data_IF_425004793597
#
_entry.id   IF_425004793597
#
_cell.length_a   1.000
_cell.length_b   1.000
_cell.length_c   1.000
_cell.angle_alpha   90.00
_cell.angle_beta   90.00
_cell.angle_gamma   90.00
#
_symmetry.space_group_name_H-M   'P 1'
#
loop_
_entity.id
_entity.type
_entity.pdbx_description
1 polymer ?
#
# COMPACT_ATOMS: atom_id res chain seq x y z
N UNK A 1 -40.51 -0.09 38.06
CA UNK A 1 -40.46 0.68 37.07
C UNK A 1 -41.58 0.82 35.95
N UNK A 2 -42.12 1.98 35.69
CA UNK A 2 -43.39 1.94 34.98
C UNK A 2 -43.53 1.48 33.33
N UNK A 3 -44.81 1.30 33.14
CA UNK A 3 -45.24 0.65 31.61
C UNK A 3 -44.58 1.47 30.54
N UNK A 4 -44.26 2.70 30.91
CA UNK A 4 -43.80 3.81 29.93
C UNK A 4 -42.53 3.78 29.38
N UNK A 5 -42.05 3.16 31.18
CA UNK A 5 -39.78 3.85 31.23
C UNK A 5 -39.61 2.01 30.13
N UNK A 6 -40.49 1.32 30.65
CA UNK A 6 -39.96 -0.09 29.86
C UNK A 6 -40.18 0.21 28.12
N UNK A 7 -41.46 0.90 28.07
CA UNK A 7 -41.43 0.99 26.44
C UNK A 7 -40.24 1.92 25.64
N UNK A 8 -39.81 2.66 26.38
CA UNK A 8 -38.70 3.56 25.78
C UNK A 8 -37.26 3.07 26.29
N UNK A 9 -37.35 2.16 27.35
CA UNK A 9 -35.94 1.56 26.93
C UNK A 9 -35.97 0.21 26.01
N UNK A 10 -37.15 -0.18 25.56
CA UNK A 10 -37.01 -1.23 24.26
C UNK A 10 -37.04 -0.39 23.27
N UNK A 11 -37.16 0.74 22.71
CA UNK A 11 -37.15 1.54 21.91
C UNK A 11 -36.23 2.00 21.69
N UNK A 12 -35.85 2.25 22.72
CA UNK A 12 -33.94 2.84 22.15
C UNK A 12 -33.16 1.49 22.55
N UNK A 13 -33.31 0.95 22.56
CA UNK A 13 -32.73 -1.13 22.35
C UNK A 13 -33.16 -1.39 20.70
N UNK A 14 -34.24 -1.27 20.52
CA UNK A 14 -34.45 -1.46 18.81
C UNK A 14 -33.73 -0.52 18.34
N UNK A 15 -33.88 0.72 18.25
CA UNK A 15 -32.72 1.66 17.29
C UNK A 15 -31.52 2.03 17.81
N UNK A 16 -30.73 1.25 18.87
CA UNK A 16 -29.91 1.39 18.97
C UNK A 16 -28.90 -0.45 18.18
N UNK A 17 -29.84 -1.73 18.36
CA UNK A 17 -29.79 -2.81 17.42
C UNK A 17 -29.46 -2.35 15.86
N UNK A 18 -30.61 -1.45 15.13
CA UNK A 18 -31.43 -1.08 14.17
C UNK A 18 -30.12 -0.41 13.49
N UNK A 19 -29.62 0.69 14.19
CA UNK A 19 -28.44 1.35 14.38
C UNK A 19 -26.93 1.05 13.98
N UNK A 20 -26.71 -0.09 14.82
CA UNK A 20 -25.57 -1.27 14.92
C UNK A 20 -25.80 -2.36 13.79
N UNK A 21 -26.84 -2.89 13.43
CA UNK A 21 -27.00 -3.68 12.63
C UNK A 21 -26.90 -2.86 10.76
N UNK A 22 -27.42 -1.94 10.79
CA UNK A 22 -26.82 -1.00 9.50
C UNK A 22 -25.43 -0.59 9.52
N UNK A 23 -24.91 -0.29 10.46
CA UNK A 23 -23.37 0.18 10.44
C UNK A 23 -22.43 -0.80 10.08
N UNK A 24 -22.95 -2.00 10.92
CA UNK A 24 -22.07 -3.19 10.75
C UNK A 24 -22.35 -3.39 8.98
N UNK A 25 -23.57 -3.55 8.19
CA UNK A 25 -23.68 -3.34 7.13
C UNK A 25 -22.91 -2.69 5.69
N UNK A 26 -22.94 -1.77 6.36
CA UNK A 26 -22.19 -0.57 5.83
C UNK A 26 -20.58 -0.55 5.75
N UNK A 27 -20.34 -0.85 6.70
CA UNK A 27 -18.77 -1.33 7.31
C UNK A 27 -18.29 -2.72 7.03
N UNK A 28 -18.44 -3.70 6.76
CA UNK A 28 -18.45 -4.69 6.40
C UNK A 28 -17.26 -4.82 5.25
N UNK A 29 -16.26 -6.24 5.73
CA UNK A 29 -15.56 -6.32 4.54
C UNK A 29 -16.29 -6.45 3.24
N UNK A 30 -16.10 -5.75 2.30
CA UNK A 30 -16.90 -5.91 0.94
C UNK A 30 -15.03 -6.74 -0.24
N UNK A 31 -15.02 -7.74 0.03
CA UNK A 31 -13.74 -8.48 -1.19
C UNK A 31 -14.53 -8.46 -2.55
N UNK A 32 -14.08 -8.68 -3.62
CA UNK A 32 -14.78 -8.91 -4.96
C UNK A 32 -14.98 -10.40 -4.58
N UNK A 33 -15.93 -10.57 -5.73
CA UNK A 33 -16.51 -11.79 -6.04
C UNK A 33 -15.43 -12.93 -6.85
N UNK A 34 -15.43 -13.86 -6.67
CA UNK A 34 -14.65 -14.92 -7.12
C UNK A 34 -14.69 -14.79 -8.56
N UNK A 35 -15.18 -14.47 -9.41
CA UNK A 35 -15.42 -14.02 -10.76
C UNK A 35 -14.38 -12.94 -11.11
N UNK A 36 -14.16 -11.93 -10.48
CA UNK A 36 -13.24 -10.89 -10.63
C UNK A 36 -11.98 -11.42 -10.70
N UNK A 37 -11.82 -12.71 -10.08
CA UNK A 37 -10.26 -13.07 -10.54
C UNK A 37 -10.08 -13.95 -11.54
N UNK A 38 -10.99 -14.56 -12.31
CA UNK A 38 -11.19 -15.72 -12.91
C UNK A 38 -11.27 -15.09 -14.47
N UNK A 39 -10.19 -16.16 -15.37
CA UNK A 39 -10.08 -15.61 -17.11
C UNK A 39 -9.05 -14.44 -17.05
N UNK A 40 -7.98 -14.38 -16.25
CA UNK A 40 -6.95 -13.61 -16.24
C UNK A 40 -5.57 -14.32 -17.20
N UNK A 41 -5.75 -15.61 -17.09
CA UNK A 41 -4.68 -16.04 -18.03
C UNK A 41 -4.17 -16.60 -17.33
N UNK A 42 -2.80 -16.92 -17.70
CA UNK A 42 -1.43 -17.91 -17.11
C UNK A 42 -0.68 -17.11 -16.73
N UNK A 43 0.04 -16.60 -15.24
CA UNK A 43 0.88 -15.22 -14.67
C UNK A 43 2.28 -15.03 -15.82
N UNK A 44 2.41 -14.13 -16.03
CA UNK A 44 3.56 -13.64 -17.09
C UNK A 44 4.52 -13.53 -15.48
N UNK A 45 5.37 -14.27 -15.38
CA UNK A 45 6.33 -14.45 -14.28
C UNK A 45 7.47 -13.13 -14.01
N UNK A 46 7.73 -12.80 -15.56
CA UNK A 46 8.58 -11.42 -15.82
C UNK A 46 7.92 -10.29 -15.49
N UNK A 47 6.79 -9.74 -16.13
CA UNK A 47 5.82 -8.68 -15.85
C UNK A 47 5.47 -9.04 -14.09
N UNK A 48 5.47 -10.37 -13.26
CA UNK A 48 5.22 -10.28 -11.92
C UNK A 48 6.73 -9.89 -11.26
N UNK A 49 7.45 -10.11 -11.63
CA UNK A 49 8.87 -9.59 -10.71
C UNK A 49 9.21 -8.25 -10.87
N UNK A 50 8.40 -7.62 -12.39
CA UNK A 50 8.63 -6.34 -12.30
C UNK A 50 7.50 -5.62 -11.25
N UNK A 51 6.69 -5.98 -10.62
CA UNK A 51 5.48 -5.95 -10.07
C UNK A 51 5.79 -5.85 -8.71
N UNK A 52 6.83 -6.75 -8.50
CA UNK A 52 7.24 -7.06 -6.91
C UNK A 52 8.17 -6.04 -6.68
N UNK A 53 8.76 -5.77 -7.59
CA UNK A 53 10.39 -4.65 -7.45
C UNK A 53 9.42 -3.25 -6.64
N UNK A 54 8.50 -3.23 -7.93
CA UNK A 54 7.38 -1.49 -8.19
C UNK A 54 6.93 -1.58 -6.96
N UNK A 55 6.13 -2.69 -5.92
CA UNK A 55 5.21 -2.81 -4.76
C UNK A 55 6.30 -2.70 -3.76
N UNK A 56 7.69 -2.72 -4.05
CA UNK A 56 8.49 -3.08 -2.53
C UNK A 56 7.91 -4.19 -1.39
N UNK A 57 7.96 -4.97 -1.67
CA UNK A 57 7.24 -6.46 -1.09
C UNK A 57 8.22 -6.33 -0.12
N UNK A 58 9.60 -6.80 -0.48
CA UNK A 58 10.86 -6.96 0.38
C UNK A 58 11.31 -5.82 1.38
N UNK A 59 10.68 -4.42 1.25
CA UNK A 59 11.15 -3.29 1.96
C UNK A 59 10.27 -3.62 3.27
N UNK A 60 9.32 -3.99 3.17
CA UNK A 60 8.36 -4.47 4.69
C UNK A 60 8.37 -6.00 5.02
N UNK A 61 8.95 -6.92 4.17
CA UNK A 61 8.63 -8.40 4.60
C UNK A 61 10.02 -8.93 4.33
N UNK A 62 11.29 -8.33 4.06
CA UNK A 62 12.08 -9.32 3.85
C UNK A 62 12.78 -8.84 5.78
N UNK A 63 13.76 -9.40 5.81
CA UNK A 63 14.50 -9.54 7.07
C UNK A 63 15.43 -8.18 7.17
N UNK A 64 15.01 -7.54 8.10
CA UNK A 64 16.18 -6.18 8.10
C UNK A 64 17.71 -6.79 8.09
N UNK A 65 18.11 -5.75 7.26
CA UNK A 65 19.74 -6.52 7.06
C UNK A 65 20.17 -7.63 6.13
N UNK A 66 19.17 -8.12 5.35
CA UNK A 66 19.61 -9.12 4.72
C UNK A 66 19.97 -8.66 3.56
N UNK A 67 20.88 -9.18 2.46
CA UNK A 67 21.21 -8.54 1.54
C UNK A 67 21.33 -9.80 0.14
N UNK A 68 21.54 -9.42 -0.87
CA UNK A 68 21.52 -10.00 -2.29
C UNK A 68 19.84 -11.14 -2.05
N UNK A 69 19.82 -12.37 -2.34
CA UNK A 69 19.42 -12.81 -2.68
C UNK A 69 18.27 -13.57 -1.39
N UNK A 70 18.94 -12.94 -0.34
CA UNK A 70 18.33 -13.41 1.14
C UNK A 70 17.44 -11.86 1.58
N UNK A 71 16.82 -11.12 0.40
CA UNK A 71 16.54 -10.03 0.28
C UNK A 71 14.70 -10.59 -0.11
N UNK A 72 14.78 -12.00 -0.76
CA UNK A 72 14.04 -12.63 -1.75
C UNK A 72 13.07 -13.94 -0.56
N UNK A 73 13.25 -13.91 0.57
CA UNK A 73 13.25 -14.95 1.80
C UNK A 73 12.05 -13.68 2.43
N UNK A 74 10.67 -13.71 2.55
CA UNK A 74 9.85 -12.56 2.79
C UNK A 74 8.98 -13.26 4.05
N UNK A 75 9.65 -13.15 4.75
CA UNK A 75 9.59 -13.84 6.30
C UNK A 75 8.62 -13.36 7.05
N UNK A 76 8.74 -11.90 6.76
CA UNK A 76 8.20 -10.87 7.94
C UNK A 76 9.26 -10.27 8.01
N UNK A 77 9.59 -8.82 8.21
CA UNK A 77 10.26 -7.64 8.53
C UNK A 77 10.26 -7.06 9.45
N UNK A 78 11.25 -6.38 10.02
CA UNK A 78 11.30 -5.26 11.28
C UNK A 78 9.63 -4.19 11.10
N UNK A 79 9.49 -4.45 12.93
CA UNK A 79 8.22 -4.03 13.47
C UNK A 79 7.76 -2.26 12.85
N UNK A 80 6.56 -2.00 12.44
CA UNK A 80 6.95 -0.61 11.91
C UNK A 80 6.06 0.40 13.18
N UNK A 81 7.07 1.04 13.49
CA UNK A 81 6.04 1.86 15.12
C UNK A 81 5.87 3.07 14.80
N UNK A 82 4.13 3.24 15.24
CA UNK A 82 3.32 4.36 14.86
C UNK A 82 3.02 4.83 15.97
N UNK A 83 2.24 5.89 16.05
CA UNK A 83 1.49 7.30 17.15
C UNK A 83 -0.06 5.77 17.39
N UNK A 84 -0.04 5.15 16.39
CA UNK A 84 -1.17 3.77 16.51
C UNK A 84 -1.02 2.29 17.40
N UNK A 85 0.31 2.45 17.45
CA UNK A 85 0.99 1.39 18.11
C UNK A 85 2.00 0.76 17.03
N UNK A 86 2.12 -0.47 17.29
CA UNK A 86 3.48 -1.48 16.59
C UNK A 86 2.90 -2.49 15.75
N UNK A 87 3.11 -1.89 14.40
CA UNK A 87 2.58 -3.24 13.05
C UNK A 87 3.34 -3.96 12.47
N UNK A 88 3.09 -5.40 13.21
CA UNK A 88 4.21 -5.88 12.55
C UNK A 88 3.94 -6.88 10.98
N UNK A 89 5.00 -6.98 10.15
CA UNK A 89 4.63 -7.18 8.74
C UNK A 89 4.68 -8.70 8.52
N UNK A 90 3.65 -9.52 8.01
CA UNK A 90 3.35 -11.23 7.80
C UNK A 90 4.55 -11.67 7.10
N UNK A 91 4.56 -12.65 7.56
CA UNK A 91 5.21 -14.03 6.29
C UNK A 91 4.17 -13.93 5.28
N UNK A 92 4.93 -13.51 4.03
CA UNK A 92 4.34 -13.62 2.44
C UNK A 92 4.95 -14.34 1.80
N UNK A 93 5.75 -15.25 2.00
CA UNK A 93 6.38 -16.29 1.40
C UNK A 93 5.51 -17.28 0.94
N UNK A 94 6.24 -18.31 -0.16
CA UNK A 94 4.95 -19.48 -0.55
C UNK A 94 5.00 -20.54 0.30
N UNK A 95 5.22 -20.31 1.86
CA UNK A 95 5.31 -21.51 3.08
C UNK A 95 3.65 -21.69 3.09
N UNK A 96 3.37 -22.86 2.63
CA UNK A 96 1.54 -23.09 3.02
C UNK A 96 1.26 -22.99 4.39
N UNK A 97 1.90 -22.99 5.83
CA UNK A 97 1.24 -23.20 6.76
C UNK A 97 1.60 -21.64 7.28
N UNK A 98 3.22 -21.02 7.74
CA UNK A 98 3.51 -19.70 7.80
C UNK A 98 3.56 -19.18 6.95
N UNK A 99 3.67 -18.74 6.08
CA UNK A 99 3.53 -18.05 4.68
C UNK A 99 1.86 -17.72 3.94
N UNK A 100 1.94 -17.35 3.05
CA UNK A 100 0.44 -17.29 2.17
C UNK A 100 0.50 -18.40 0.79
N UNK A 101 1.08 -19.77 1.23
CA UNK A 101 1.25 -20.61 0.28
C UNK A 101 0.05 -21.19 0.13
N UNK A 102 -0.74 -21.21 0.80
CA UNK A 102 -2.48 -22.07 0.90
C UNK A 102 -3.57 -21.14 0.73
N UNK A 103 -2.92 -20.02 0.15
CA UNK A 103 -3.72 -18.89 -0.44
C UNK A 103 -4.67 -19.11 -1.70
N UNK A 104 -5.64 -18.51 -2.41
CA UNK A 104 -5.98 -18.30 -3.53
C UNK A 104 -5.57 -17.30 -4.15
N UNK A 105 -5.69 -17.04 -5.26
CA UNK A 105 -5.89 -15.67 -6.29
C UNK A 105 -6.96 -14.65 -5.39
N UNK A 106 -7.60 -15.02 -5.27
CA UNK A 106 -8.73 -14.10 -5.06
C UNK A 106 -8.32 -13.86 -3.55
N UNK A 107 -8.10 -14.60 -2.58
CA UNK A 107 -7.92 -14.21 -1.38
C UNK A 107 -6.88 -13.30 -1.40
N UNK A 108 -5.36 -13.49 -2.29
CA UNK A 108 -4.57 -12.36 -2.19
C UNK A 108 -4.67 -11.31 -3.04
N UNK A 109 -5.26 -11.45 -3.95
CA UNK A 109 -5.88 -10.05 -4.56
C UNK A 109 -7.05 -9.00 -3.87
N UNK A 110 -7.79 -9.79 -3.32
CA UNK A 110 -8.70 -8.74 -2.08
C UNK A 110 -7.75 -8.61 -0.98
N UNK A 111 -6.97 -9.21 -0.64
CA UNK A 111 -5.63 -8.59 0.39
C UNK A 111 -5.04 -6.97 0.09
N UNK A 112 -5.16 -7.68 -1.31
CA UNK A 112 -4.07 -6.29 -1.97
C UNK A 112 -4.84 -5.20 -2.47
N UNK A 113 -6.27 -5.22 -2.79
CA UNK A 113 -6.88 -4.25 -3.42
C UNK A 113 -7.97 -3.63 -2.32
N UNK A 114 -8.55 -4.62 -1.89
CA UNK A 114 -9.91 -4.25 -0.61
C UNK A 114 -9.31 -4.33 0.37
N UNK A 115 -7.95 -4.82 1.02
CA UNK A 115 -7.79 -5.08 2.29
C UNK A 115 -8.45 -5.84 3.21
N UNK A 116 -8.77 -6.69 2.40
CA UNK A 116 -9.63 -8.07 3.12
C UNK A 116 -8.92 -9.12 3.62
N UNK A 117 -8.74 -9.54 4.35
CA UNK A 117 -7.88 -10.88 5.12
C UNK A 117 -8.85 -12.34 4.58
N UNK A 118 -7.58 -13.43 4.38
CA UNK A 118 -7.94 -14.93 4.20
C UNK A 118 -9.36 -14.88 5.04
N UNK A 119 -9.42 -14.73 6.56
CA UNK A 119 -10.34 -14.80 7.38
C UNK A 119 -11.51 -14.26 7.04
N UNK A 120 -11.51 -13.16 6.26
CA UNK A 120 -12.55 -12.23 5.59
C UNK A 120 -12.32 -10.77 6.58
N UNK A 121 -11.84 -10.50 7.74
CA UNK A 121 -11.38 -9.07 8.18
C UNK A 121 -11.09 -8.40 7.65
N UNK A 122 -10.92 -7.36 8.19
CA UNK A 122 -9.96 -5.76 7.77
C UNK A 122 -8.48 -5.81 8.04
N UNK A 123 -8.12 -5.69 7.03
CA UNK A 123 -6.71 -5.26 7.27
C UNK A 123 -6.50 -3.92 7.22
N UNK A 124 -5.14 -3.62 8.09
CA UNK A 124 -4.89 -2.30 8.52
C UNK A 124 -4.13 -1.71 7.39
N UNK A 125 -4.48 -0.50 7.13
CA UNK A 125 -4.21 0.28 6.27
C UNK A 125 -2.57 0.91 6.10
N UNK A 126 -1.83 0.03 7.22
CA UNK A 126 -0.36 0.22 7.05
C UNK A 126 0.42 -0.79 5.85
N UNK A 127 -0.76 -1.53 5.83
CA UNK A 127 -0.42 -2.31 4.25
C UNK A 127 -1.24 -1.50 3.32
N UNK A 128 -0.71 -0.98 2.11
CA UNK A 128 -1.04 -0.29 1.28
C UNK A 128 -2.03 -0.17 -0.03
N UNK A 129 -3.09 -1.00 0.24
CA UNK A 129 -3.93 -1.79 -0.48
C UNK A 129 -4.71 -0.65 -1.06
N UNK A 130 -4.96 0.74 -0.23
CA UNK A 130 -5.49 1.76 -0.70
C UNK A 130 -4.66 2.22 -1.94
N UNK A 131 -3.70 2.57 -1.96
CA UNK A 131 -2.82 2.16 -3.17
C UNK A 131 -3.07 1.47 -4.20
N UNK A 132 -2.47 -0.03 -3.89
CA UNK A 132 -2.49 -1.25 -4.83
C UNK A 132 -4.16 -1.52 -5.24
N UNK A 133 -4.87 -0.51 -4.81
CA UNK A 133 -6.41 -0.81 -5.23
C UNK A 133 -6.35 -0.51 -6.97
N UNK A 134 -5.45 0.74 -7.59
CA UNK A 134 -5.64 1.11 -8.68
C UNK A 134 -4.79 0.11 -9.30
N UNK A 135 -4.38 -1.20 -9.10
CA UNK A 135 -3.14 -2.26 -9.65
C UNK A 135 -4.14 -3.08 -10.57
N UNK A 136 -3.76 -2.95 -11.62
CA UNK A 136 -5.00 -3.84 -12.94
C UNK A 136 -5.02 -5.31 -12.26
N UNK A 137 -5.74 -6.37 -12.36
CA UNK A 137 -6.12 -7.38 -12.04
C UNK A 137 -5.15 -8.51 -12.57
N UNK A 138 -4.41 -8.53 -13.92
CA UNK A 138 -4.11 -9.06 -14.39
C UNK A 138 -2.57 -9.15 -13.74
N UNK A 139 -2.01 -7.74 -13.41
CA UNK A 139 -0.70 -7.51 -12.36
C UNK A 139 -0.55 -8.15 -11.27
N UNK A 140 -1.82 -8.04 -10.97
CA UNK A 140 -1.60 -9.22 -9.45
C UNK A 140 -1.87 -10.65 -9.27
N UNK A 141 -2.23 -10.95 -10.41
CA UNK A 141 -2.33 -12.22 -11.00
C UNK A 141 -0.62 -12.88 -11.33
N UNK A 142 -0.25 -11.77 -12.16
CA UNK A 142 1.34 -12.10 -12.40
C UNK A 142 2.41 -11.86 -11.48
N UNK A 143 1.96 -10.95 -10.02
CA UNK A 143 2.98 -10.51 -9.12
C UNK A 143 2.35 -12.18 -8.23
N UNK A 144 1.53 -12.37 -8.07
CA UNK A 144 0.85 -13.87 -7.36
C UNK A 144 1.73 -15.04 -8.17
N UNK A 145 1.88 -15.40 -9.22
CA UNK A 145 2.62 -16.39 -9.80
C UNK A 145 3.79 -15.49 -9.73
N UNK A 146 4.79 -14.61 -9.41
CA UNK A 146 6.02 -14.40 -9.20
C UNK A 146 6.36 -15.27 -7.71
N UNK A 147 5.51 -14.56 -6.24
CA UNK A 147 5.32 -14.75 -5.38
C UNK A 147 5.65 -15.95 -5.14
N UNK A 148 5.12 -16.68 -6.15
CA UNK A 148 4.85 -18.53 -5.91
C UNK A 148 6.36 -19.20 -5.77
N UNK A 149 7.40 -18.44 -6.72
CA UNK A 149 8.32 -18.73 -7.12
C UNK A 149 9.80 -18.60 -6.00
N UNK A 150 9.55 -17.84 -5.46
CA UNK A 150 10.04 -17.15 -4.43
C UNK A 150 10.31 -18.29 -2.93
N UNK A 151 11.48 -18.46 -2.16
CA UNK A 151 11.95 -18.93 -1.30
C UNK A 151 10.56 -19.34 -0.01
N UNK A 152 10.54 -20.36 0.39
CA UNK A 152 9.61 -20.20 1.32
C UNK A 152 10.30 -20.27 2.62
N UNK A 153 9.36 -19.72 3.66
CA UNK A 153 10.41 -19.57 4.69
C UNK A 153 8.97 -19.77 6.21
N UNK A 154 9.23 -20.94 7.04
CA UNK A 154 8.65 -21.30 8.20
C UNK A 154 8.11 -20.38 9.39
N UNK A 155 9.04 -19.07 9.05
CA UNK A 155 9.22 -18.16 10.05
C UNK A 155 7.56 -18.17 10.45
N UNK A 156 6.99 -17.57 11.92
CA UNK A 156 6.17 -17.62 11.79
C UNK A 156 5.69 -15.58 12.44
N UNK A 157 5.76 -14.79 11.92
CA UNK A 157 5.59 -13.32 12.01
C UNK A 157 4.55 -13.08 13.15
N UNK A 158 4.91 -12.69 14.32
CA UNK A 158 3.95 -12.15 15.37
C UNK A 158 2.92 -11.17 15.02
N UNK A 159 1.57 -11.39 15.51
CA UNK A 159 0.64 -10.46 15.08
C UNK A 159 0.85 -8.98 15.62
N UNK A 160 -0.27 -7.88 15.52
CA UNK A 160 0.11 -6.19 15.18
C UNK A 160 -0.11 -6.17 17.29
N UNK A 161 0.62 -4.96 17.98
CA UNK A 161 0.60 -4.50 19.55
C UNK A 161 -0.04 -3.43 19.08
N UNK A 162 -1.52 -3.60 19.12
CA UNK A 162 -2.26 -2.30 18.99
C UNK A 162 -2.79 -1.99 20.23
N UNK A 163 -2.97 -0.78 20.95
CA UNK A 163 -3.62 -0.49 22.29
C UNK A 163 -5.17 -0.39 21.84
N UNK A 164 -6.02 -0.22 22.60
CA UNK A 164 -7.34 0.21 22.74
C UNK A 164 -7.28 1.42 21.87
N UNK A 165 -8.03 2.07 21.04
CA UNK A 165 -9.71 1.02 20.04
C UNK A 165 -8.89 1.12 19.04
N UNK A 166 -7.57 0.56 18.51
CA UNK A 166 -6.71 1.05 17.58
C UNK A 166 -6.87 -0.53 16.89
N UNK A 167 -6.97 -1.47 18.19
CA UNK A 167 -7.00 -3.02 17.59
C UNK A 167 -8.80 -3.31 17.17
N UNK A 168 -9.29 -2.23 17.02
CA UNK A 168 -10.66 -3.36 16.72
C UNK A 168 -10.71 -2.57 15.49
N UNK A 169 -11.04 -3.67 14.71
CA UNK A 169 -11.14 -3.81 13.02
C UNK A 169 -12.16 -2.94 12.15
N UNK A 170 -13.58 -3.22 13.35
CA UNK A 170 -14.36 -3.05 12.33
C UNK A 170 -14.50 -1.26 12.11
N UNK A 171 -13.84 -0.29 12.74
CA UNK A 171 -13.49 1.38 12.67
C UNK A 171 -12.69 1.18 11.42
N UNK A 172 -12.14 0.39 10.69
CA UNK A 172 -11.44 0.27 9.23
C UNK A 172 -12.57 0.54 8.39
N UNK A 173 -13.68 -0.48 8.68
CA UNK A 173 -14.58 -0.32 7.26
C UNK A 173 -15.23 1.25 7.12
N UNK A 174 -15.53 2.11 8.30
CA UNK A 174 -15.65 3.48 8.00
C UNK A 174 -14.94 4.04 7.42
N UNK A 175 -13.54 3.65 7.66
CA UNK A 175 -12.55 4.50 7.37
C UNK A 175 -12.07 4.37 5.43
N UNK A 176 -12.46 2.78 5.14
CA UNK A 176 -12.66 2.67 3.69
C UNK A 176 -13.59 3.17 3.19
N UNK A 177 -14.95 3.69 3.49
CA UNK A 177 -16.06 4.48 2.69
C UNK A 177 -15.37 5.82 2.57
N UNK A 178 -14.68 6.08 3.13
CA UNK A 178 -13.73 7.63 3.13
C UNK A 178 -12.66 7.79 1.96
N UNK A 179 -11.50 6.76 2.47
CA UNK A 179 -10.54 6.72 1.83
C UNK A 179 -10.28 5.89 0.46
N UNK A 180 -10.39 4.42 0.46
CA UNK A 180 -10.89 3.34 -0.62
C UNK A 180 -11.06 4.07 -1.96
N UNK A 181 -10.41 4.18 -2.39
CA UNK A 181 -10.85 4.25 -3.92
C UNK A 181 -9.59 3.80 -4.98
N UNK A 182 -10.01 3.27 -6.07
CA UNK A 182 -9.65 2.78 -7.31
C UNK A 182 -9.25 4.08 -8.22
N UNK A 183 -9.75 5.30 -8.21
CA UNK A 183 -10.05 6.36 -9.24
C UNK A 183 -8.30 7.15 -8.55
N UNK A 184 -7.82 7.28 -10.05
CA UNK A 184 -6.66 8.22 -10.27
C UNK A 184 -6.86 9.52 -9.27
N UNK A 185 -5.42 9.86 -8.22
CA UNK A 185 -5.10 11.00 -6.98
C UNK A 185 -4.86 12.27 -8.23
N UNK A 186 -4.23 12.05 -9.50
CA UNK A 186 -4.00 13.63 -10.45
C UNK A 186 -4.89 13.02 -11.81
N UNK A 187 -5.40 13.99 -12.20
CA UNK A 187 -6.01 13.84 -13.97
C UNK A 187 -4.91 14.46 -14.30
N UNK A 188 -4.45 13.37 -15.34
CA UNK A 188 -2.97 13.33 -16.24
C UNK A 188 -3.64 13.08 -17.64
N UNK A 189 -2.84 13.94 -18.73
CA UNK A 189 -3.15 13.22 -20.50
C UNK A 189 -2.91 11.63 -20.51
N UNK A 190 -3.53 10.65 -20.16
CA UNK A 190 -3.21 9.34 -20.32
C UNK A 190 -2.98 8.50 -21.24
N UNK A 191 -3.49 9.60 -22.88
CA UNK A 191 -3.32 9.10 -24.06
C UNK A 191 -2.10 9.15 -23.95
N UNK A 192 -0.88 9.79 -23.64
CA UNK A 192 0.87 9.50 -23.63
C UNK A 192 1.14 8.60 -23.02
N UNK A 193 1.31 7.36 -23.39
CA UNK A 193 1.48 5.94 -22.41
C UNK A 193 2.78 6.09 -21.77
N UNK A 194 3.19 7.12 -21.44
CA UNK A 194 4.68 7.50 -20.88
C UNK A 194 4.12 7.75 -19.37
N UNK A 195 2.89 9.15 -19.87
CA UNK A 195 2.00 9.58 -18.50
C UNK A 195 1.32 8.81 -17.82
N UNK A 196 0.23 8.20 -18.47
CA UNK A 196 -0.53 6.81 -18.34
C UNK A 196 0.57 5.64 -17.58
N UNK A 197 1.73 4.99 -17.91
CA UNK A 197 2.58 4.42 -17.21
C UNK A 197 2.67 4.93 -15.56
N UNK A 198 3.68 5.95 -15.93
CA UNK A 198 3.67 6.87 -14.71
C UNK A 198 2.94 7.46 -13.68
N UNK A 199 2.01 7.24 -14.06
CA UNK A 199 0.99 7.80 -12.90
C UNK A 199 0.68 5.98 -12.30
N UNK A 200 0.29 5.27 -13.09
CA UNK A 200 0.10 4.02 -12.78
C UNK A 200 1.32 3.83 -11.17
N UNK A 201 2.54 3.75 -12.07
CA UNK A 201 3.66 2.90 -11.00
C UNK A 201 3.95 3.75 -9.64
N UNK A 202 3.28 5.24 -9.85
CA UNK A 202 3.15 6.29 -8.76
C UNK A 202 2.03 6.16 -7.73
N UNK A 203 0.96 6.34 -8.42
CA UNK A 203 -0.08 5.97 -7.44
C UNK A 203 -1.11 4.53 -6.88
N UNK A 204 -0.13 3.89 -7.77
CA UNK A 204 -0.56 1.87 -7.49
C UNK A 204 0.73 1.33 -6.85
N UNK A 205 1.40 0.64 -7.50
CA UNK A 205 2.29 -0.28 -6.67
C UNK A 205 3.67 0.52 -6.06
N UNK A 206 3.67 1.89 -6.70
CA UNK A 206 5.06 2.19 -6.18
C UNK A 206 4.77 3.20 -4.79
N UNK A 207 3.28 3.54 -4.79
CA UNK A 207 2.49 3.89 -3.48
C UNK A 207 3.37 5.25 -2.77
N UNK A 208 3.96 5.72 -3.92
CA UNK A 208 4.74 6.74 -3.38
C UNK A 208 4.04 8.09 -2.41
N UNK A 209 2.84 8.08 -2.50
CA UNK A 209 2.17 8.92 -1.66
C UNK A 209 2.03 8.56 -0.41
N UNK A 210 2.04 7.09 -0.06
CA UNK A 210 1.76 6.43 1.23
C UNK A 210 3.00 7.20 1.76
N UNK A 211 4.23 7.77 1.77
CA UNK A 211 5.08 8.69 2.49
C UNK A 211 5.22 10.13 2.00
N UNK A 212 5.28 10.63 0.78
CA UNK A 212 5.26 11.49 0.06
C UNK A 212 3.91 12.39 0.58
N UNK A 213 2.96 11.80 0.73
CA UNK A 213 1.70 13.20 1.09
C UNK A 213 1.49 12.84 2.50
N UNK A 214 1.07 14.26 2.90
CA UNK A 214 0.67 14.57 4.32
C UNK A 214 -0.83 13.82 4.65
N UNK A 215 -1.10 13.05 5.91
CA UNK A 215 -2.05 12.76 6.31
C UNK A 215 -2.64 13.85 7.51
N UNK A 216 -4.11 13.69 7.19
CA UNK A 216 -5.63 14.09 8.06
C UNK A 216 -5.29 13.18 9.76
N UNK A 217 -6.35 14.07 10.53
CA UNK A 217 -6.34 13.44 11.93
C UNK A 217 -6.98 11.66 12.10
N UNK A 218 -7.70 11.23 10.51
CA UNK A 218 -8.24 10.04 10.63
C UNK A 218 -7.04 8.93 9.66
N UNK A 219 -5.84 9.36 9.39
CA UNK A 219 -5.01 9.17 8.69
C UNK A 219 -5.41 8.52 7.09
N UNK A 220 -5.62 9.28 6.45
CA UNK A 220 -6.33 9.62 5.22
C UNK A 220 -5.29 10.57 4.57
N UNK A 221 -5.03 10.38 3.03
CA UNK A 221 -4.74 11.67 2.51
C UNK A 221 -5.20 13.24 2.89
N UNK A 222 -4.25 14.09 2.93
CA UNK A 222 -4.84 15.35 3.00
C UNK A 222 -5.42 15.79 1.65
N UNK A 223 -6.38 16.14 1.29
CA UNK A 223 -6.74 16.56 -0.17
C UNK A 223 -6.18 17.82 -0.77
N UNK A 224 -5.83 17.91 -1.60
CA UNK A 224 -5.19 18.89 -2.66
C UNK A 224 -3.29 19.12 -2.30
N UNK A 225 -2.95 17.71 -1.21
CA UNK A 225 -1.80 17.76 -0.73
C UNK A 225 -0.60 16.50 -1.29
N UNK A 226 -1.42 16.41 -2.70
CA UNK A 226 -0.77 14.71 -3.18
C UNK A 226 0.93 15.16 -3.56
N UNK A 227 1.66 13.72 -3.02
CA UNK A 227 3.32 13.99 -2.99
C UNK A 227 3.83 15.10 -2.33
N UNK A 228 2.95 16.30 -1.33
CA UNK A 228 3.46 17.29 -0.83
C UNK A 228 4.71 17.13 0.17
N UNK A 229 4.47 16.39 0.25
CA UNK A 229 6.06 15.97 1.24
C UNK A 229 5.29 15.47 2.69
N UNK A 230 5.60 14.82 3.72
CA UNK A 230 5.12 14.33 5.48
C UNK A 230 5.75 14.33 6.52
N UNK A 231 5.36 14.86 7.48
CA UNK A 231 5.97 14.29 8.91
C UNK A 231 6.70 12.73 8.99
N UNK A 232 8.13 13.00 8.89
CA UNK A 232 8.50 11.94 9.12
C UNK A 232 7.97 10.46 10.05
N UNK A 233 7.37 9.45 9.44
CA UNK A 233 6.38 8.77 10.78
C UNK A 233 7.72 7.80 11.81
N UNK A 234 8.69 8.06 11.80
CA UNK A 234 9.36 7.36 12.32
C UNK A 234 10.54 8.23 13.52
N UNK A 235 10.29 9.93 13.50
CA UNK A 235 10.67 10.41 14.17
C UNK A 235 11.38 11.55 13.79
N UNK A 236 12.47 12.29 13.81
CA UNK A 236 12.58 13.78 13.48
C UNK A 236 12.87 13.93 11.62
N UNK A 237 12.52 14.74 11.49
CA UNK A 237 13.11 15.32 9.74
C UNK A 237 11.60 14.72 9.46
N UNK A 238 11.69 15.09 7.96
CA UNK A 238 10.48 15.21 7.14
C UNK A 238 10.39 14.75 5.78
N UNK A 239 9.77 13.49 5.25
CA UNK A 239 9.64 13.51 3.93
C UNK A 239 9.39 13.90 2.91
N UNK A 240 10.20 14.46 1.76
CA UNK A 240 10.43 15.36 1.14
C UNK A 240 9.17 15.51 0.23
N UNK A 241 8.77 17.18 -0.64
CA UNK A 241 7.92 17.44 -1.36
C UNK A 241 8.40 16.98 -2.84
N UNK A 242 7.42 16.14 -3.43
CA UNK A 242 7.96 15.52 -4.76
C UNK A 242 7.38 16.01 -6.28
N UNK A 243 6.79 16.89 -5.90
CA UNK A 243 6.09 17.64 -6.99
C UNK A 243 7.18 18.68 -7.30
N UNK A 244 6.71 19.49 -8.99
CA UNK A 244 7.63 19.60 -9.72
C UNK A 244 7.81 21.26 -8.98
N UNK A 245 7.01 21.78 -7.76
CA UNK A 245 7.48 22.85 -7.35
C UNK A 245 8.41 22.91 -6.05
N UNK A 246 8.70 21.63 -5.63
CA UNK A 246 9.29 21.04 -4.85
C UNK A 246 10.99 22.18 -4.96
N UNK A 247 10.92 22.31 -3.38
CA UNK A 247 12.88 22.36 -3.62
C UNK A 247 13.77 21.45 -3.06
N UNK A 248 13.03 20.23 -3.22
CA UNK A 248 14.03 18.97 -3.27
C UNK A 248 14.09 18.70 -4.60
N UNK A 249 13.17 18.51 -5.66
CA UNK A 249 13.23 18.16 -6.73
C UNK A 249 12.79 18.65 -8.12
N UNK A 250 12.23 19.94 -7.81
CA UNK A 250 11.44 20.77 -8.44
C UNK A 250 12.70 21.16 -10.20
N UNK A 251 13.97 21.65 -9.14
CA UNK A 251 14.64 21.85 -10.49
C UNK A 251 15.79 20.35 -11.03
N UNK A 252 15.49 19.80 -10.80
CA UNK A 252 15.71 18.08 -10.83
C UNK A 252 14.72 18.12 -12.54
N UNK A 253 15.95 17.37 -13.78
CA UNK A 253 15.34 17.40 -14.68
C UNK A 253 14.29 16.02 -14.38
N UNK A 254 13.90 15.77 -15.91
CA UNK A 254 13.35 13.90 -15.83
C UNK A 254 14.12 12.84 -15.55
N UNK A 255 15.60 12.97 -16.37
CA UNK A 255 16.65 12.12 -16.41
C UNK A 255 17.23 11.85 -15.18
N UNK A 256 17.76 13.66 -14.14
CA UNK A 256 18.05 13.90 -13.18
C UNK A 256 16.99 12.38 -12.14
N UNK A 257 15.83 12.45 -12.15
CA UNK A 257 14.80 11.70 -11.21
C UNK A 257 14.56 10.47 -11.49
N UNK A 258 15.03 10.15 -13.26
CA UNK A 258 15.40 8.85 -12.99
C UNK A 258 16.63 8.21 -13.10
N UNK A 259 17.72 8.41 -12.83
CA UNK A 259 18.82 8.72 -12.41
C UNK A 259 18.93 8.63 -11.13
N UNK A 260 18.27 9.11 -10.17
CA UNK A 260 18.49 9.12 -8.99
C UNK A 260 17.73 7.45 -8.28
N UNK A 261 16.88 7.30 -9.18
CA UNK A 261 15.89 5.99 -8.57
C UNK A 261 16.77 4.83 -9.21
N UNK A 262 17.39 4.80 -10.16
CA UNK A 262 18.50 3.63 -10.40
C UNK A 262 19.69 3.96 -9.50
N UNK A 263 20.29 5.00 -9.25
CA UNK A 263 21.81 4.92 -8.45
C UNK A 263 21.56 5.66 -6.98
N UNK A 264 20.40 6.17 -6.35
CA UNK A 264 20.66 7.06 -5.37
C UNK A 264 21.35 7.79 -5.25
N UNK A 265 21.95 8.76 -6.11
CA UNK A 265 22.68 9.69 -6.43
C UNK A 265 21.68 10.93 -6.82
N UNK A 266 21.82 11.90 -6.03
CA UNK A 266 21.21 13.46 -6.32
C UNK A 266 22.10 13.88 -7.47
N UNK A 267 21.25 15.07 -8.56
CA UNK A 267 22.34 15.52 -9.14
C UNK A 267 23.93 16.10 -8.62
N UNK A 268 23.71 16.79 -8.01
CA UNK A 268 25.09 17.47 -7.04
C UNK A 268 25.71 16.08 -6.26
N UNK A 269 25.41 14.88 -6.61
CA UNK A 269 26.17 13.47 -5.74
C UNK A 269 26.15 13.15 -4.41
N UNK A 270 24.98 13.80 -3.94
CA UNK A 270 24.70 13.19 -2.94
C UNK A 270 23.81 12.07 -2.59
N UNK A 271 23.49 11.31 -2.05
CA UNK A 271 23.11 9.92 -1.45
C UNK A 271 21.71 9.63 -1.11
N UNK A 272 21.68 9.35 -1.37
CA UNK A 272 19.61 8.61 -0.51
C UNK A 272 20.28 8.25 0.20
N UNK A 273 19.16 8.96 1.52
CA UNK A 273 19.15 8.36 3.16
C UNK A 273 17.82 7.92 3.52
N UNK A 274 18.03 7.54 4.74
CA UNK A 274 16.76 6.92 5.72
C UNK A 274 15.80 5.68 4.73
N UNK A 275 14.70 5.83 4.90
CA UNK A 275 13.35 4.67 4.75
C UNK A 275 14.03 4.78 2.88
N UNK A 276 14.15 5.49 2.66
CA UNK A 276 14.47 5.91 0.82
C UNK A 276 15.19 5.12 0.67
N UNK A 277 16.25 4.58 1.08
CA UNK A 277 17.13 3.37 0.34
C UNK A 277 16.98 2.00 0.24
N UNK A 278 15.70 1.84 1.04
CA UNK A 278 15.17 0.25 0.29
C UNK A 278 14.11 0.68 -0.40
N UNK A 279 13.86 2.19 -0.44
CA UNK A 279 12.47 2.13 -2.13
C UNK A 279 13.26 2.19 -3.35
N UNK A 280 14.45 2.69 -2.96
CA UNK A 280 15.69 3.31 -4.80
C UNK A 280 16.35 1.43 -5.13
N UNK A 281 16.75 0.92 -3.91
CA UNK A 281 17.18 -0.36 -4.21
C UNK A 281 15.93 -1.10 -4.75
N UNK A 282 14.71 -1.42 -5.04
CA UNK A 282 13.74 -1.62 -5.66
C UNK A 282 13.56 -0.96 -6.93
N UNK A 283 13.47 0.17 -6.76
CA UNK A 283 13.23 1.38 -8.22
C UNK A 283 14.52 0.63 -9.19
N UNK A 284 15.73 0.41 -8.42
CA UNK A 284 16.94 -0.06 -9.02
C UNK A 284 16.42 -0.99 -10.17
N UNK A 285 15.75 -1.68 -9.94
CA UNK A 285 15.35 -3.28 -10.23
C UNK A 285 14.15 -2.80 -11.57
N UNK A 286 13.78 -2.14 -11.36
CA UNK A 286 12.70 -2.00 -12.57
C UNK A 286 13.50 -1.71 -14.05
N UNK A 287 12.89 -1.35 -15.30
CA UNK A 287 13.43 -0.84 -16.42
C UNK A 287 13.10 0.48 -16.40
N UNK A 288 14.55 1.14 -17.04
CA UNK A 288 14.85 2.11 -17.72
C UNK A 288 13.42 3.10 -18.06
N UNK A 289 12.64 2.39 -19.06
CA UNK A 289 11.29 3.11 -19.48
C UNK A 289 10.59 3.11 -18.06
N UNK A 290 10.03 2.34 -17.31
CA UNK A 290 9.01 2.47 -16.02
C UNK A 290 9.78 3.82 -14.80
N UNK A 291 11.68 3.83 -14.96
CA UNK A 291 11.99 4.80 -14.06
C UNK A 291 11.56 6.23 -14.49
N UNK A 292 11.66 6.12 -16.25
CA UNK A 292 11.44 7.65 -16.57
C UNK A 292 10.05 8.00 -17.10
N UNK A 293 8.99 6.34 -16.70
CA UNK A 293 7.69 6.90 -16.73
C UNK A 293 7.38 7.64 -15.57
N UNK A 294 7.95 7.35 -14.13
CA UNK A 294 7.30 7.74 -13.31
C UNK A 294 8.41 9.35 -13.23
N UNK A 295 9.53 9.01 -13.36
CA UNK A 295 10.16 10.89 -13.99
C UNK A 295 9.26 12.07 -14.34
N UNK A 296 8.73 11.36 -15.26
CA UNK A 296 8.05 12.26 -16.29
C UNK A 296 6.28 12.33 -15.83
N UNK A 297 5.64 11.14 -14.97
CA UNK A 297 4.36 11.62 -14.72
C UNK A 297 4.97 12.77 -12.96
N UNK A 298 6.19 12.38 -11.94
CA UNK A 298 6.25 13.47 -11.30
C UNK A 298 6.37 14.69 -11.56
N UNK A 299 6.88 15.08 -13.21
CA UNK A 299 7.37 16.39 -13.68
C UNK A 299 5.38 16.74 -14.19
N UNK A 300 4.81 16.12 -14.51
CA UNK A 300 3.49 16.21 -15.37
C UNK A 300 2.52 17.04 -13.91
N UNK A 301 2.28 16.28 -12.45
CA UNK A 301 1.27 16.66 -11.71
C UNK A 301 1.39 18.33 -11.23
N UNK A 302 0.29 18.68 -10.66
CA UNK A 302 0.10 19.86 -9.92
C UNK A 302 1.52 20.56 -8.90
N UNK A 303 1.79 21.57 -8.76
CA UNK A 303 2.59 22.03 -8.54
C UNK A 303 2.83 22.73 -7.13
N UNK A 304 3.08 21.99 -5.59
CA UNK A 304 2.66 22.66 -4.46
C UNK A 304 3.81 22.95 -3.76
#
# INVERSE_FOLDING_TARGET
MGRRIRKLVSGLVFLGLVGGAAFWWVTKPAPWAADHWEGLGEPDLANGEQIFWAGGCVSCHAKRGSEGDARLVLAGGPPLKSPFGTFHAPNISPDETAGIGGWTLAEFGNAMTRGVGRNGEHLYPSFPYASYARMAPKDINDLWGYMRTLPKSSDVAPGHELPFPYNMRLALGGWKLLFLTDKPRVAVDTSDPKLGRGQYLVEGPGHCGECHTPRNALGGFEPGQWLAGAPNPEGKGRIPNITPGSKSIGGWSASDIASYLETGFTPEFDSVGGSMVEVQKNMAKLTAADREAIAAYLKAIPTL
#
